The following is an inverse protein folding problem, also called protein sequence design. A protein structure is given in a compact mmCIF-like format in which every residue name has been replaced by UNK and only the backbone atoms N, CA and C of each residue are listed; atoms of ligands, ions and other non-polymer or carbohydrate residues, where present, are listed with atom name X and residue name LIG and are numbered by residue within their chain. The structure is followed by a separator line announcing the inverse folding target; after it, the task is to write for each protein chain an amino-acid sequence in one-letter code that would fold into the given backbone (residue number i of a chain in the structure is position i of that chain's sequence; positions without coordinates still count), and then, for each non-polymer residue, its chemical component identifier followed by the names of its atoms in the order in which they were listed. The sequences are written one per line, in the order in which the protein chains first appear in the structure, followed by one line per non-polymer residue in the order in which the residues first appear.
data_IF_496783653824
#
_entry.id   IF_496783653824
#
_cell.length_a   1.000
_cell.length_b   1.000
_cell.length_c   1.000
_cell.angle_alpha   90.00
_cell.angle_beta   90.00
_cell.angle_gamma   90.00
#
_symmetry.space_group_name_H-M   'P 1'
#
loop_
_entity.id
_entity.type
_entity.pdbx_description
1 polymer ?
#
# COMPACT_ATOMS: atom_id res chain seq x y z
N UNK A 1 -25.76 7.00 -12.09
CA UNK A 1 -24.74 5.65 -12.29
C UNK A 1 -23.84 5.74 -12.87
N UNK A 2 -22.87 5.03 -12.25
CA UNK A 2 -21.40 5.34 -12.78
C UNK A 2 -20.97 4.59 -14.01
N UNK A 3 -21.90 3.85 -14.51
CA UNK A 3 -21.76 2.72 -16.22
C UNK A 3 -20.97 1.17 -15.36
N UNK A 4 -20.23 1.14 -14.21
CA UNK A 4 -19.79 0.16 -13.58
C UNK A 4 -20.21 -1.19 -13.06
N UNK A 5 -19.81 -1.60 -12.54
CA UNK A 5 -20.32 -3.09 -11.92
C UNK A 5 -20.62 -2.45 -10.44
N UNK A 6 -20.09 -1.68 -9.79
CA UNK A 6 -20.32 -1.13 -8.78
C UNK A 6 -22.27 -0.85 -8.67
N UNK A 7 -22.78 -0.79 -9.66
CA UNK A 7 -24.50 0.10 -10.11
C UNK A 7 -24.85 -0.89 -9.48
N UNK A 8 -24.60 -2.26 -9.60
CA UNK A 8 -25.22 -3.42 -9.29
C UNK A 8 -25.77 -2.86 -7.62
N UNK A 9 -25.03 -2.24 -6.91
CA UNK A 9 -25.48 -1.84 -5.60
C UNK A 9 -26.75 -0.80 -5.46
N UNK A 10 -27.13 -0.08 -6.22
CA UNK A 10 -28.15 0.80 -7.02
C UNK A 10 -29.46 -0.16 -7.32
N UNK A 11 -28.82 -0.81 -8.36
CA UNK A 11 -29.89 -1.45 -8.90
C UNK A 11 -30.21 -2.35 -7.91
N UNK A 12 -29.93 -2.64 -6.96
CA UNK A 12 -30.34 -3.69 -5.58
C UNK A 12 -31.55 -3.23 -4.68
N UNK A 13 -31.02 -2.41 -4.41
CA UNK A 13 -31.99 -1.22 -3.35
C UNK A 13 -32.73 -0.40 -4.25
N UNK A 14 -33.28 -0.86 -5.70
CA UNK A 14 -34.01 -0.28 -6.01
C UNK A 14 -35.21 -1.55 -6.88
N UNK A 15 -34.20 -2.93 -6.74
CA UNK A 15 -35.11 -3.91 -7.05
C UNK A 15 -35.44 -4.99 -5.79
N UNK A 16 -34.50 -4.84 -4.58
CA UNK A 16 -35.03 -5.94 -4.13
C UNK A 16 -36.18 -5.79 -3.27
N UNK A 17 -37.34 -6.92 -3.60
CA UNK A 17 -38.59 -6.68 -3.53
C UNK A 17 -39.05 -6.12 -1.78
N UNK A 18 -38.10 -7.41 -0.94
CA UNK A 18 -38.59 -7.01 0.54
C UNK A 18 -37.87 -5.71 1.33
N UNK A 19 -36.63 -5.02 0.60
CA UNK A 19 -36.45 -3.84 1.03
C UNK A 19 -37.66 -2.66 0.25
N UNK A 20 -38.03 -2.72 -0.97
CA UNK A 20 -39.06 -2.01 -1.39
C UNK A 20 -40.51 -2.00 -0.34
N UNK A 21 -40.68 -3.14 0.16
CA UNK A 21 -41.63 -3.25 1.20
C UNK A 21 -41.32 -2.34 2.78
N UNK A 22 -40.20 -2.59 2.89
CA UNK A 22 -39.89 -2.48 4.10
C UNK A 22 -39.19 -0.65 4.25
N UNK A 23 -38.83 -0.26 3.11
CA UNK A 23 -38.35 1.62 2.86
C UNK A 23 -39.59 2.22 2.17
N UNK A 24 -39.29 3.22 2.51
CA UNK A 24 -40.32 4.33 1.46
C UNK A 24 -39.18 4.77 0.01
N UNK A 25 -40.79 5.07 -0.88
CA UNK A 25 -39.78 5.67 -1.88
C UNK A 25 -38.11 6.60 -2.36
N UNK A 26 -38.59 7.76 -0.80
CA UNK A 26 -37.98 8.67 -0.82
C UNK A 26 -36.57 8.12 -0.10
N UNK A 27 -36.81 7.30 0.85
CA UNK A 27 -35.19 6.39 1.48
C UNK A 27 -34.90 5.64 0.61
N UNK A 28 -35.61 5.17 -0.36
CA UNK A 28 -34.84 5.00 -1.45
C UNK A 28 -33.87 5.59 -2.52
N UNK A 29 -34.46 6.46 -2.67
CA UNK A 29 -34.25 7.54 -3.07
C UNK A 29 -32.77 7.82 -3.34
N UNK A 30 -32.87 8.46 -1.90
CA UNK A 30 -31.97 9.02 -1.17
C UNK A 30 -30.72 8.38 -0.97
N UNK A 31 -30.66 7.01 -0.39
CA UNK A 31 -30.08 6.02 -0.42
C UNK A 31 -29.21 5.56 -1.89
N UNK A 32 -29.88 5.75 -2.90
CA UNK A 32 -29.64 5.35 -4.32
C UNK A 32 -28.53 6.54 -5.01
N UNK A 33 -28.85 7.78 -4.28
CA UNK A 33 -28.43 9.08 -4.94
C UNK A 33 -26.59 8.97 -3.93
N UNK A 34 -26.80 8.68 -2.51
CA UNK A 34 -25.28 8.48 -1.88
C UNK A 34 -24.34 7.35 -2.06
N UNK A 35 -25.52 5.95 -2.49
CA UNK A 35 -24.71 5.07 -2.94
C UNK A 35 -23.73 4.85 -4.53
N UNK A 36 -24.51 6.06 -5.41
CA UNK A 36 -24.01 6.45 -6.53
C UNK A 36 -22.75 7.48 -6.18
N UNK A 37 -23.10 8.32 -5.41
CA UNK A 37 -22.19 9.52 -5.18
C UNK A 37 -20.96 8.81 -4.38
N UNK A 38 -20.90 7.66 -4.01
CA UNK A 38 -19.64 7.08 -2.85
C UNK A 38 -19.05 5.75 -4.34
N UNK A 39 -19.76 5.73 -4.96
CA UNK A 39 -19.39 5.00 -6.30
C UNK A 39 -18.57 5.72 -6.93
N UNK A 40 -18.83 7.03 -7.41
CA UNK A 40 -18.07 8.01 -7.99
C UNK A 40 -16.84 8.23 -7.38
N UNK A 41 -16.74 8.15 -5.80
CA UNK A 41 -15.66 8.94 -5.26
C UNK A 41 -14.61 7.52 -5.12
N UNK A 42 -15.29 6.38 -4.88
CA UNK A 42 -14.69 4.76 -5.28
C UNK A 42 -13.70 5.02 -6.31
N UNK A 43 -14.05 5.28 -7.76
CA UNK A 43 -13.93 4.98 -9.04
C UNK A 43 -12.67 5.92 -9.20
N UNK A 44 -13.26 7.71 -8.73
CA UNK A 44 -11.95 8.63 -8.31
C UNK A 44 -10.81 8.40 -7.97
N UNK A 45 -11.16 7.86 -6.79
CA UNK A 45 -9.54 7.14 -5.90
C UNK A 45 -8.77 6.10 -6.85
N UNK A 46 -9.45 5.05 -7.37
CA UNK A 46 -8.64 4.12 -8.08
C UNK A 46 -8.51 4.63 -9.18
N UNK A 47 -8.54 5.72 -9.95
CA UNK A 47 -7.46 6.40 -10.95
C UNK A 47 -6.84 7.18 -10.18
N UNK A 48 -7.24 8.26 -9.32
CA UNK A 48 -5.88 8.84 -9.11
C UNK A 48 -5.09 8.48 -8.06
N UNK A 49 -5.26 7.15 -7.60
CA UNK A 49 -3.74 6.23 -7.08
C UNK A 49 -3.27 5.08 -7.99
N UNK A 50 -3.85 5.32 -9.52
CA UNK A 50 -3.60 3.96 -10.51
C UNK A 50 -3.65 2.48 -9.70
N UNK A 51 -5.32 2.70 -8.88
CA UNK A 51 -4.81 1.07 -8.42
C UNK A 51 -5.57 -0.09 -9.15
N UNK A 52 -5.83 0.15 -10.62
CA UNK A 52 -6.29 -0.64 -10.91
C UNK A 52 -5.33 -1.22 -12.58
N UNK A 53 -4.42 -0.32 -12.51
CA UNK A 53 -2.88 -0.13 -13.42
C UNK A 53 -2.56 -1.61 -13.60
N UNK A 54 -2.88 -2.77 -12.60
CA UNK A 54 -1.85 -3.96 -12.69
C UNK A 54 -3.22 -4.69 -13.35
N UNK A 55 -4.65 -4.36 -13.74
CA UNK A 55 -5.37 -4.96 -13.95
C UNK A 55 -6.50 -5.55 -12.57
N UNK A 56 -6.09 -5.72 -11.57
CA UNK A 56 -6.67 -6.16 -10.59
C UNK A 56 -6.87 -4.62 -9.69
N UNK A 57 -7.92 -5.19 -7.91
CA UNK A 57 -7.86 -4.76 -7.25
C UNK A 57 -7.01 -5.93 -5.38
N UNK A 58 -6.20 -4.98 -5.19
CA UNK A 58 -5.78 -5.98 -4.06
C UNK A 58 -5.95 -5.50 -2.76
N UNK A 59 -5.15 -5.94 -1.85
CA UNK A 59 -5.26 -5.48 -0.18
C UNK A 59 -4.65 -3.88 -0.51
N UNK A 60 -3.74 -3.74 -0.65
CA UNK A 60 -3.06 -2.45 -0.99
C UNK A 60 -3.58 -1.68 -1.45
N UNK A 61 -4.22 -1.95 -2.53
CA UNK A 61 -5.12 -0.96 -3.79
C UNK A 61 -6.28 -0.27 -2.73
N UNK A 62 -7.28 -1.01 -1.92
CA UNK A 62 -7.92 -0.91 -0.71
C UNK A 62 -7.51 0.02 0.10
N UNK A 63 -6.53 0.03 0.74
CA UNK A 63 -5.58 0.90 1.26
C UNK A 63 -5.50 1.91 1.07
N UNK A 64 -4.79 2.43 -0.61
CA UNK A 64 -5.13 3.84 -0.97
C UNK A 64 -5.82 4.11 -1.32
N UNK A 65 -6.96 3.64 -1.54
CA UNK A 65 -8.39 3.65 -1.84
C UNK A 65 -9.27 4.54 -0.54
N UNK A 66 -9.23 4.08 0.31
CA UNK A 66 -9.34 3.76 1.63
C UNK A 66 -8.82 5.74 2.24
N UNK A 67 -7.66 5.90 2.37
CA UNK A 67 -7.03 6.59 2.32
C UNK A 67 -6.41 8.03 1.80
N UNK A 68 -6.96 7.89 0.07
CA UNK A 68 -7.52 9.13 -0.46
C UNK A 68 -9.18 9.33 0.12
N UNK A 69 -9.94 8.26 -0.11
CA UNK A 69 -11.08 9.31 0.37
C UNK A 69 -11.42 9.54 1.52
N UNK A 70 -10.19 9.48 3.14
CA UNK A 70 -10.61 9.84 4.60
C UNK A 70 -10.05 10.94 4.22
N UNK A 71 -8.69 11.26 3.73
CA UNK A 71 -7.84 12.73 2.90
C UNK A 71 -8.75 13.56 2.33
N UNK A 72 -9.31 13.59 1.75
CA UNK A 72 -9.99 14.14 0.30
C UNK A 72 -11.61 14.10 0.70
N UNK A 73 -12.22 13.38 0.72
CA UNK A 73 -13.60 13.06 0.81
C UNK A 73 -14.54 12.96 2.03
N UNK A 74 -13.72 13.21 3.20
CA UNK A 74 -14.31 12.43 4.49
C UNK A 74 -15.73 13.43 5.14
N UNK A 75 -15.86 14.23 5.08
CA UNK A 75 -16.63 14.94 5.19
C UNK A 75 -17.84 14.87 4.43
N UNK A 76 -17.99 14.67 2.97
CA UNK A 76 -18.75 14.55 2.19
C UNK A 76 -19.34 13.22 2.33
N UNK A 77 -18.38 12.20 2.43
CA UNK A 77 -18.16 10.36 2.63
C UNK A 77 -19.34 10.20 4.28
N UNK A 78 -18.86 10.72 5.04
CA UNK A 78 -19.88 10.65 6.16
C UNK A 78 -21.25 10.88 6.13
N UNK A 79 -21.15 11.93 5.24
CA UNK A 79 -22.83 12.41 5.04
C UNK A 79 -23.79 11.32 4.45
N UNK A 80 -22.80 10.92 3.16
CA UNK A 80 -23.49 10.20 2.13
C UNK A 80 -23.60 8.72 2.85
N UNK A 81 -22.46 8.04 3.23
CA UNK A 81 -23.06 6.95 4.51
C UNK A 81 -23.85 7.10 5.35
N UNK A 82 -23.96 7.90 5.99
CA UNK A 82 -24.76 8.33 6.95
C UNK A 82 -24.62 8.12 8.17
N UNK A 83 -25.63 7.62 8.83
CA UNK A 83 -26.12 7.40 10.27
C UNK A 83 -27.37 6.68 10.84
N UNK A 84 -27.57 5.49 11.39
CA UNK A 84 -28.54 5.25 12.54
C UNK A 84 -28.91 5.78 13.68
N UNK A 85 -27.86 6.37 14.41
CA UNK A 85 -27.50 6.50 16.00
C UNK A 85 -28.88 7.00 16.04
N UNK A 86 -29.41 6.88 17.24
CA UNK A 86 -30.95 7.84 17.77
C UNK A 86 -32.28 7.70 17.00
N UNK A 87 -32.48 7.16 16.39
CA UNK A 87 -33.40 6.85 15.34
C UNK A 87 -33.42 7.81 14.33
N UNK A 88 -32.12 8.32 13.74
CA UNK A 88 -32.49 9.25 12.56
C UNK A 88 -31.68 8.50 11.32
N UNK A 89 -32.40 7.84 10.51
CA UNK A 89 -31.17 7.44 8.84
C UNK A 89 -31.16 8.42 8.35
N UNK A 90 -30.21 8.61 8.16
CA UNK A 90 -29.91 9.10 6.65
C UNK A 90 -29.04 8.72 5.71
N UNK A 91 -28.66 9.32 4.61
CA UNK A 91 -27.62 8.83 3.80
C UNK A 91 -28.03 7.46 2.78
N UNK A 92 -26.80 7.03 3.28
CA UNK A 92 -26.87 5.02 2.69
C UNK A 92 -28.05 4.17 3.79
N UNK A 93 -28.07 4.85 5.25
CA UNK A 93 -28.62 4.14 5.89
C UNK A 93 -29.96 3.86 6.07
N UNK A 94 -30.76 4.46 5.16
CA UNK A 94 -32.07 4.30 4.88
C UNK A 94 -32.16 3.03 4.83
N UNK A 95 -31.47 2.70 3.76
CA UNK A 95 -31.66 0.99 3.34
C UNK A 95 -30.83 -0.20 3.99
N UNK A 96 -30.17 0.06 5.13
CA UNK A 96 -29.43 -0.40 5.62
C UNK A 96 -29.94 -1.09 6.71
N UNK A 97 -30.60 -2.40 7.15
CA UNK A 97 -30.90 -3.05 7.82
C UNK A 97 -32.77 -2.89 7.61
N UNK A 98 -32.88 -2.72 6.49
CA UNK A 98 -34.25 -3.00 6.46
C UNK A 98 -35.02 -4.23 5.95
N UNK A 99 -34.37 -5.09 5.65
CA UNK A 99 -34.52 -6.55 5.52
C UNK A 99 -34.86 -6.82 3.78
N UNK A 100 -33.34 -5.75 3.33
CA UNK A 100 -32.85 -6.52 1.96
C UNK A 100 -32.57 -8.29 2.24
N UNK A 101 -32.71 -8.89 1.00
CA UNK A 101 -32.94 -10.21 1.09
C UNK A 101 -31.55 -10.56 -0.34
N UNK A 102 -31.53 -10.11 -1.32
CA UNK A 102 -30.73 -10.38 -2.00
C UNK A 102 -29.18 -10.26 -1.68
N UNK A 103 -28.43 -11.93 -2.29
CA UNK A 103 -27.03 -11.94 -1.79
C UNK A 103 -26.30 -11.34 -2.93
N UNK A 104 -25.39 -10.51 -2.84
CA UNK A 104 -23.79 -10.71 -3.30
C UNK A 104 -22.56 -11.71 -2.51
N UNK A 105 -21.93 -12.35 -3.48
CA UNK A 105 -20.77 -13.14 -2.75
C UNK A 105 -21.01 -13.95 -1.69
N UNK A 106 -22.47 -14.26 -1.55
CA UNK A 106 -22.85 -15.40 -0.43
C UNK A 106 -23.17 -14.39 0.46
N UNK A 107 -23.00 -13.20 0.58
CA UNK A 107 -23.79 -12.33 1.50
C UNK A 107 -24.55 -11.53 1.23
N UNK A 108 -25.12 -10.86 2.60
CA UNK A 108 -26.52 -9.71 2.07
C UNK A 108 -26.07 -8.67 0.75
N UNK A 109 -26.18 -8.03 0.43
CA UNK A 109 -25.91 -7.50 -0.71
C UNK A 109 -25.79 -6.01 -0.23
N UNK A 110 -26.71 -5.55 1.00
CA UNK A 110 -26.51 -4.34 1.15
C UNK A 110 -26.20 -4.09 2.74
N UNK A 111 -26.55 -4.86 3.55
CA UNK A 111 -25.88 -5.39 5.04
C UNK A 111 -24.57 -5.70 4.96
N UNK A 112 -23.78 -6.14 4.30
CA UNK A 112 -22.56 -7.09 4.28
C UNK A 112 -21.42 -6.49 3.38
N UNK A 113 -21.94 -6.20 2.15
CA UNK A 113 -21.11 -6.19 0.97
C UNK A 113 -21.12 -4.14 0.45
N UNK A 114 -21.91 -3.78 0.59
CA UNK A 114 -22.31 -2.49 0.15
C UNK A 114 -21.89 -1.85 1.67
N UNK A 115 -22.33 -2.05 2.92
CA UNK A 115 -22.29 -1.29 3.69
C UNK A 115 -20.95 -1.45 4.15
N UNK A 116 -20.30 -2.77 4.09
CA UNK A 116 -18.97 -2.89 4.19
C UNK A 116 -17.85 -2.01 3.22
N UNK A 117 -18.32 -2.23 2.06
CA UNK A 117 -17.34 -1.35 1.17
C UNK A 117 -17.85 0.00 1.77
N UNK A 118 -18.60 0.74 1.31
CA UNK A 118 -19.12 2.28 2.35
C UNK A 118 -18.40 2.61 3.17
N UNK A 119 -17.74 1.67 4.62
CA UNK A 119 -16.79 1.85 5.28
C UNK A 119 -15.37 2.46 5.16
N UNK A 120 -14.88 2.04 3.94
CA UNK A 120 -13.98 2.91 3.44
C UNK A 120 -14.24 4.67 3.85
N UNK A 121 -12.84 4.98 4.04
CA UNK A 121 -12.54 6.47 3.84
C UNK A 121 -12.96 6.79 5.49
N UNK A 122 -13.57 6.05 6.52
CA UNK A 122 -13.00 5.85 7.98
C UNK A 122 -11.61 5.75 8.45
N UNK A 123 -11.36 6.43 9.63
CA UNK A 123 -9.77 6.35 10.33
C UNK A 123 -9.38 5.02 10.46
N UNK A 124 -8.67 4.52 10.05
CA UNK A 124 -8.05 3.19 9.63
C UNK A 124 -6.87 3.00 10.50
N UNK A 125 -5.70 4.30 11.13
CA UNK A 125 -5.22 3.85 12.47
C UNK A 125 -3.37 3.06 11.32
N UNK A 126 -3.20 2.72 10.41
CA UNK A 126 -2.12 1.82 9.63
C UNK A 126 -2.75 0.40 9.85
N UNK A 127 -3.79 0.04 10.03
CA UNK A 127 -4.42 -1.19 10.63
C UNK A 127 -4.65 -2.41 10.18
N UNK A 128 -4.54 -3.63 9.78
CA UNK A 128 -4.97 -4.84 9.05
C UNK A 128 -6.42 -4.58 9.31
N UNK A 129 -7.21 -3.69 9.77
CA UNK A 129 -8.70 -3.86 9.17
C UNK A 129 -9.56 -2.11 9.48
N UNK A 130 -10.36 -1.98 8.62
CA UNK A 130 -11.22 -0.97 8.58
C UNK A 130 -11.79 -0.60 10.62
N UNK A 131 -11.96 0.39 10.44
CA UNK A 131 -12.77 0.70 11.48
C UNK A 131 -14.22 1.05 10.92
N UNK A 132 -15.56 1.14 12.01
CA UNK A 132 -16.60 2.21 11.43
C UNK A 132 -16.90 2.75 11.59
N UNK A 133 -17.99 3.58 11.33
CA UNK A 133 -18.25 5.23 11.94
C UNK A 133 -18.22 5.27 13.64
N UNK A 134 -17.94 4.10 14.10
CA UNK A 134 -18.22 4.48 15.80
C UNK A 134 -17.25 3.95 16.41
N UNK A 135 -16.07 3.64 15.29
CA UNK A 135 -14.98 3.00 15.65
C UNK A 135 -14.43 2.12 15.95
N UNK A 136 -15.48 0.92 15.67
CA UNK A 136 -15.74 -0.51 15.57
C UNK A 136 -15.09 -1.29 14.75
N UNK A 137 -14.52 -2.62 14.93
CA UNK A 137 -13.49 -3.15 14.40
C UNK A 137 -14.44 -3.72 12.78
N UNK A 138 -14.38 -3.26 11.84
CA UNK A 138 -15.18 -3.93 10.59
C UNK A 138 -14.02 -5.22 9.68
N UNK A 139 -14.72 -5.31 8.59
CA UNK A 139 -13.77 -6.06 7.40
C UNK A 139 -12.53 -5.77 7.27
N UNK A 140 -11.28 -6.62 6.74
CA UNK A 140 -10.36 -6.67 6.45
C UNK A 140 -10.20 -6.30 5.07
N UNK A 141 -9.17 -4.80 4.67
CA UNK A 141 -8.84 -4.85 3.24
C UNK A 141 -8.55 -5.64 1.72
N UNK A 142 -8.21 -7.02 2.75
CA UNK A 142 -8.21 -8.34 1.49
C UNK A 142 -9.80 -8.52 1.16
N UNK A 143 -10.67 -8.12 1.97
CA UNK A 143 -12.20 -8.86 1.74
C UNK A 143 -12.75 -7.70 1.11
N UNK A 144 -11.93 -6.21 1.14
CA UNK A 144 -12.97 -5.55 0.45
C UNK A 144 -12.50 -5.57 -1.03
N UNK A 145 -11.21 -5.38 -1.50
CA UNK A 145 -10.45 -5.73 -2.33
C UNK A 145 -11.00 -6.69 -3.14
N UNK A 146 -11.53 -7.81 -2.59
CA UNK A 146 -11.69 -9.06 -3.20
C UNK A 146 -13.37 -8.42 -3.86
N UNK A 147 -13.93 -7.80 -3.36
CA UNK A 147 -15.42 -7.58 -3.72
C UNK A 147 -15.62 -6.29 -4.53
N UNK A 148 -14.47 -5.58 -4.53
CA UNK A 148 -14.60 -4.61 -4.81
C UNK A 148 -13.82 -4.75 -6.61
N UNK A 149 -12.36 -5.59 -6.57
CA UNK A 149 -12.27 -6.37 -7.69
C UNK A 149 -13.10 -7.34 -8.88
N UNK A 150 -13.99 -8.02 -7.74
CA UNK A 150 -14.92 -8.62 -8.37
C UNK A 150 -16.18 -7.80 -9.15
N UNK A 151 -16.76 -7.20 -8.73
CA UNK A 151 -17.94 -5.89 -8.60
C UNK A 151 -17.34 -5.25 -10.57
N UNK A 152 -16.14 -5.03 -10.01
CA UNK A 152 -15.43 -4.15 -11.64
C UNK A 152 -14.57 -4.93 -12.32
N UNK A 153 -14.82 -6.28 -12.31
CA UNK A 153 -14.07 -7.19 -13.14
C UNK A 153 -13.73 -6.72 -14.71
N UNK A 154 -14.97 -6.63 -15.06
CA UNK A 154 -14.98 -5.98 -16.48
C UNK A 154 -14.39 -4.77 -16.91
N UNK A 155 -14.22 -3.30 -16.00
CA UNK A 155 -14.00 -2.44 -15.99
C UNK A 155 -12.30 -2.56 -16.25
N UNK A 156 -11.52 -3.64 -14.80
CA UNK A 156 -10.52 -3.89 -14.82
C UNK A 156 -9.80 -4.80 -16.12
N UNK A 157 -10.45 -5.75 -17.00
CA UNK A 157 -10.27 -6.29 -17.88
C UNK A 157 -10.28 -5.93 -19.26
N UNK A 158 -10.78 -4.59 -19.08
CA UNK A 158 -11.01 -3.54 -20.21
C UNK A 158 -9.71 -2.70 -20.11
N UNK A 159 -9.49 -1.86 -19.11
CA UNK A 159 -8.18 -1.25 -19.02
C UNK A 159 -8.73 0.42 -18.83
N UNK A 160 -10.04 -0.05 -18.65
CA UNK A 160 -11.03 1.76 -18.56
C UNK A 160 -10.45 2.43 -16.92
N UNK A 161 -10.36 1.71 -16.41
CA UNK A 161 -9.90 2.28 -14.73
C UNK A 161 -8.73 2.30 -14.84
N UNK A 162 -7.79 2.24 -15.82
CA UNK A 162 -6.61 2.67 -15.92
C UNK A 162 -5.90 3.72 -16.30
N UNK A 163 -5.13 4.52 -15.11
CA UNK A 163 -4.47 5.64 -14.80
C UNK A 163 -3.02 5.27 -15.76
N UNK A 164 -2.88 6.03 -17.21
CA UNK A 164 -1.24 5.63 -17.75
C UNK A 164 -0.86 6.66 -17.16
N UNK A 165 -0.95 8.03 -16.73
CA UNK A 165 -0.08 8.89 -15.96
C UNK A 165 0.78 8.56 -14.64
N UNK A 166 0.36 7.56 -14.04
CA UNK A 166 0.78 6.75 -12.97
C UNK A 166 1.84 5.62 -13.67
N UNK A 167 3.09 5.60 -13.59
CA UNK A 167 3.98 4.11 -13.58
C UNK A 167 4.66 4.05 -12.16
N UNK A 168 4.97 2.72 -12.50
CA UNK A 168 5.33 1.57 -11.55
C UNK A 168 6.75 2.35 -11.40
N UNK A 169 7.46 2.90 -10.31
CA UNK A 169 8.88 2.53 -10.07
C UNK A 169 9.20 1.28 -10.68
N UNK A 170 10.69 1.14 -11.07
CA UNK A 170 10.91 0.39 -11.94
C UNK A 170 12.91 0.51 -11.79
N UNK A 171 13.44 -0.35 -11.61
CA UNK A 171 14.90 -0.68 -11.42
C UNK A 171 15.87 0.34 -12.41
N UNK A 172 16.64 0.74 -11.97
CA UNK A 172 17.36 1.86 -12.76
C UNK A 172 18.92 0.97 -13.00
N UNK A 173 19.60 0.15 -11.89
CA UNK A 173 20.73 -0.14 -12.23
C UNK A 173 21.38 -1.02 -12.63
N UNK A 174 20.27 -1.61 -13.76
CA UNK A 174 20.34 -2.81 -14.43
C UNK A 174 21.42 -4.26 -13.40
N UNK A 175 21.27 -4.08 -12.09
CA UNK A 175 21.76 -4.70 -11.62
C UNK A 175 21.10 -5.47 -10.69
N UNK A 176 21.42 -7.03 -9.79
CA UNK A 176 20.31 -7.45 -8.85
C UNK A 176 19.96 -6.76 -7.97
N UNK A 177 20.41 -5.45 -7.34
CA UNK A 177 20.00 -4.71 -6.23
C UNK A 177 18.57 -4.26 -6.78
N UNK A 178 18.10 -4.65 -7.93
CA UNK A 178 16.86 -3.75 -8.83
C UNK A 178 15.75 -4.73 -8.21
N UNK A 179 15.94 -5.91 -7.73
CA UNK A 179 15.39 -7.20 -7.30
C UNK A 179 13.90 -6.83 -6.21
N UNK A 180 14.65 -5.69 -5.27
CA UNK A 180 13.69 -4.91 -4.60
C UNK A 180 12.61 -4.79 -4.98
N UNK A 181 12.35 -4.37 -6.07
CA UNK A 181 10.98 -3.81 -6.86
C UNK A 181 10.27 -5.22 -6.84
N UNK A 182 10.49 -6.29 -7.34
CA UNK A 182 9.71 -7.09 -7.48
C UNK A 182 9.21 -8.00 -6.15
N UNK A 183 10.04 -8.00 -5.52
CA UNK A 183 10.14 -8.18 -4.14
C UNK A 183 8.96 -7.07 -3.32
N UNK A 184 9.26 -6.38 -3.67
CA UNK A 184 7.64 -5.40 -2.75
C UNK A 184 6.59 -5.51 -3.33
N UNK A 185 6.53 -5.29 -4.65
CA UNK A 185 5.08 -5.21 -5.08
C UNK A 185 4.78 -6.97 -5.33
N UNK A 186 5.97 -7.97 -5.52
CA UNK A 186 5.13 -9.16 -5.36
C UNK A 186 4.52 -10.32 -4.08
N UNK A 187 5.05 -9.54 -2.64
CA UNK A 187 5.47 -9.92 -1.42
C UNK A 187 3.64 -9.87 -1.13
N UNK A 188 2.21 -10.86 -1.35
CA UNK A 188 1.47 -10.54 -0.97
C UNK A 188 1.41 -10.39 1.00
N UNK A 189 2.20 -10.52 1.43
CA UNK A 189 2.17 -10.96 3.06
C UNK A 189 2.62 -9.06 3.48
N UNK A 190 3.29 -8.48 2.46
CA UNK A 190 3.33 -7.04 2.77
C UNK A 190 1.94 -6.19 1.92
N UNK A 191 1.54 -6.71 1.22
CA UNK A 191 0.35 -6.10 0.27
C UNK A 191 -0.91 -5.85 1.26
N UNK A 192 -0.71 -6.89 2.38
CA UNK A 192 -2.50 -6.73 3.02
C UNK A 192 -2.00 -5.79 4.16
N UNK A 193 -0.56 -5.50 4.39
CA UNK A 193 -0.28 -4.54 5.46
C UNK A 193 -0.09 -2.80 4.90
N UNK A 194 0.47 -2.68 3.94
CA UNK A 194 1.13 -1.41 3.12
C UNK A 194 0.28 -1.07 2.19
N UNK A 195 0.06 0.53 2.14
CA UNK A 195 -1.14 0.84 1.04
C UNK A 195 -0.14 0.66 -0.46
N UNK A 196 -0.57 0.77 -1.49
CA UNK A 196 0.12 0.97 -2.88
C UNK A 196 0.86 1.89 -2.61
N UNK A 197 0.47 3.34 -2.25
CA UNK A 197 1.59 4.58 -2.17
C UNK A 197 2.54 4.58 -1.46
N UNK A 198 2.69 4.04 -0.37
CA UNK A 198 3.79 3.59 0.84
C UNK A 198 4.59 2.61 -0.03
N UNK A 199 4.29 1.62 -0.47
CA UNK A 199 4.85 0.64 -1.64
C UNK A 199 5.61 1.59 -2.26
N UNK A 200 5.18 2.30 -3.26
CA UNK A 200 5.99 2.73 -4.14
C UNK A 200 6.56 3.74 -3.97
N UNK A 201 6.29 4.59 -2.62
CA UNK A 201 7.31 5.09 -2.40
C UNK A 201 8.68 4.48 -1.22
N UNK A 202 8.28 3.61 -0.48
CA UNK A 202 9.72 2.93 -0.36
C UNK A 202 10.47 2.17 -1.43
N UNK A 203 9.82 2.28 -2.31
CA UNK A 203 10.64 1.33 -3.68
C UNK A 203 11.52 2.36 -4.17
N UNK A 204 10.68 3.57 -4.64
CA UNK A 204 11.47 4.91 -4.81
C UNK A 204 12.92 5.14 -4.11
N UNK A 205 12.56 5.34 -2.97
CA UNK A 205 13.63 5.22 -2.03
C UNK A 205 14.87 4.31 -2.05
N UNK A 206 14.35 3.03 -1.81
CA UNK A 206 15.01 1.69 -2.34
C UNK A 206 15.86 2.14 -3.86
N UNK A 207 15.43 2.05 -4.96
CA UNK A 207 15.79 2.63 -6.15
C UNK A 207 17.35 3.50 -6.54
N UNK A 208 16.54 4.98 -5.68
CA UNK A 208 17.46 5.95 -5.17
C UNK A 208 18.80 5.47 -4.25
N UNK A 209 18.37 4.61 -3.48
CA UNK A 209 19.61 4.11 -2.56
C UNK A 209 20.75 3.03 -3.57
N UNK A 210 19.65 2.34 -4.47
CA UNK A 210 20.74 1.56 -4.96
C UNK A 210 21.66 2.46 -6.12
N UNK A 211 20.94 3.07 -6.52
CA UNK A 211 21.51 4.36 -7.81
C UNK A 211 23.09 4.77 -7.01
N UNK A 212 22.93 5.04 -5.78
CA UNK A 212 23.86 6.10 -4.69
C UNK A 212 24.91 5.02 -4.63
N UNK A 213 24.46 3.57 -4.48
CA UNK A 213 25.80 2.69 -4.21
C UNK A 213 26.45 2.17 -5.67
N UNK A 214 25.54 2.36 -6.75
CA UNK A 214 26.38 2.51 -7.95
C UNK A 214 27.59 3.42 -8.22
N UNK A 215 26.54 4.16 -7.77
CA UNK A 215 27.76 5.59 -8.26
C UNK A 215 29.15 5.69 -7.29
N UNK A 216 28.82 5.12 -5.85
CA UNK A 216 30.34 4.99 -5.44
C UNK A 216 31.22 3.77 -5.76
N UNK A 217 30.50 3.09 -6.27
CA UNK A 217 31.28 1.97 -6.70
C UNK A 217 31.91 2.31 -7.79
N UNK A 218 31.37 2.76 -9.36
CA UNK A 218 31.88 3.59 -10.19
C UNK A 218 33.33 5.00 -10.21
N UNK A 219 32.48 5.17 -8.98
CA UNK A 219 33.54 6.67 -8.95
C UNK A 219 35.01 6.28 -8.19
N UNK A 220 34.79 5.44 -7.12
CA UNK A 220 35.97 4.37 -6.28
C UNK A 220 36.74 3.00 -7.04
N UNK A 221 36.16 2.82 -8.29
CA UNK A 221 36.30 1.69 -8.93
C UNK A 221 36.56 0.05 -8.32
N UNK A 222 35.35 0.02 -7.39
CA UNK A 222 35.79 -0.66 -6.37
C UNK A 222 34.80 -2.10 -6.67
N UNK A 223 34.96 -2.81 -7.99
CA UNK A 223 34.55 -3.65 -8.78
C UNK A 223 35.38 -4.05 -10.01
N UNK A 224 36.45 -3.69 -10.36
CA UNK A 224 37.48 -3.76 -11.65
C UNK A 224 37.96 -5.33 -11.71
N UNK A 225 37.78 -5.93 -10.62
CA UNK A 225 38.57 -7.62 -10.55
C UNK A 225 36.88 -8.07 -10.69
N UNK A 226 36.21 -7.81 -10.41
CA UNK A 226 34.75 -8.39 -10.44
C UNK A 226 34.54 -9.33 -9.40
N UNK A 227 34.86 -8.86 -8.01
CA UNK A 227 34.79 -8.85 -6.61
C UNK A 227 34.51 -7.26 -5.85
N UNK A 228 33.69 -7.85 -4.99
CA UNK A 228 32.71 -6.98 -4.10
C UNK A 228 33.62 -7.19 -2.67
N UNK A 229 34.51 -6.45 -2.28
CA UNK A 229 35.15 -7.29 -1.16
C UNK A 229 34.89 -6.36 0.05
N UNK A 230 35.51 -7.21 1.36
CA UNK A 230 34.99 -6.69 2.54
C UNK A 230 35.25 -4.79 2.91
N UNK A 231 36.64 -4.53 1.56
CA UNK A 231 37.19 -3.50 1.96
C UNK A 231 36.42 -2.12 1.13
N UNK A 232 35.69 -2.92 -0.53
CA UNK A 232 35.03 -2.54 -1.28
C UNK A 232 33.87 -1.86 -0.47
N UNK A 233 33.05 -2.66 0.38
CA UNK A 233 31.94 -2.31 1.06
C UNK A 233 32.28 -1.42 2.46
N UNK A 234 33.19 -1.46 2.56
CA UNK A 234 33.84 -0.03 3.81
C UNK A 234 34.60 1.07 2.97
N UNK A 235 34.73 0.90 1.92
CA UNK A 235 34.55 2.56 1.02
C UNK A 235 33.72 2.59 0.76
N UNK A 236 32.79 1.96 -0.12
CA UNK A 236 31.20 2.33 -0.40
C UNK A 236 30.84 3.37 0.67
N UNK A 237 30.72 2.23 1.86
CA UNK A 237 30.43 3.20 3.18
C UNK A 237 30.59 4.23 3.33
N UNK A 238 32.35 4.51 3.30
CA UNK A 238 32.71 6.05 3.52
C UNK A 238 32.57 6.90 2.48
N UNK A 239 31.87 6.66 1.06
CA UNK A 239 31.99 7.85 0.05
C UNK A 239 30.09 7.75 0.62
N UNK A 240 29.31 7.08 0.80
CA UNK A 240 27.89 7.14 0.78
C UNK A 240 27.53 8.73 2.58
N UNK A 241 28.51 8.23 3.20
CA UNK A 241 28.73 8.77 4.51
C UNK A 241 29.44 10.22 4.58
N UNK A 242 30.58 10.54 3.49
CA UNK A 242 30.97 11.62 3.33
C UNK A 242 30.36 12.59 2.23
N UNK A 243 29.48 11.93 1.14
CA UNK A 243 28.56 12.36 -0.09
C UNK A 243 27.63 12.52 0.06
N UNK A 244 26.80 11.79 0.59
CA UNK A 244 24.99 11.78 0.76
C UNK A 244 24.64 11.49 1.92
N UNK A 245 25.04 11.67 3.45
CA UNK A 245 24.84 11.33 4.37
C UNK A 245 23.33 11.96 4.94
N UNK A 246 22.95 13.13 4.09
CA UNK A 246 21.73 14.00 4.05
C UNK A 246 20.31 12.88 3.78
N UNK A 247 20.83 12.96 2.27
CA UNK A 247 19.91 12.13 1.65
C UNK A 247 19.72 10.92 1.75
N UNK A 248 20.57 10.18 2.23
CA UNK A 248 20.94 8.98 2.74
C UNK A 248 19.99 8.53 3.55
N UNK A 249 19.81 9.66 4.57
CA UNK A 249 19.22 9.39 6.14
C UNK A 249 17.44 9.55 5.51
N UNK A 250 17.21 11.08 4.61
CA UNK A 250 16.04 10.47 3.97
C UNK A 250 15.58 9.40 3.61
N UNK A 251 16.11 8.90 2.37
CA UNK A 251 15.96 8.01 1.35
C UNK A 251 15.35 6.63 2.70
N UNK A 252 16.27 6.07 3.74
CA UNK A 252 16.11 5.06 4.62
C UNK A 252 15.00 5.39 5.06
N UNK A 253 14.96 6.31 5.55
CA UNK A 253 13.73 6.99 6.76
C UNK A 253 13.77 6.39 8.02
N UNK A 254 12.53 6.87 8.79
CA UNK A 254 12.53 6.85 10.22
C UNK A 254 11.49 6.01 10.60
N UNK A 255 11.77 5.12 11.58
CA UNK A 255 10.98 4.24 12.25
C UNK A 255 10.12 4.38 13.45
N UNK A 256 10.42 5.97 14.19
CA UNK A 256 10.23 5.99 15.20
C UNK A 256 8.43 5.49 15.93
N UNK A 257 8.86 5.26 16.68
CA UNK A 257 7.36 4.46 17.23
C UNK A 257 6.01 4.71 17.24
N UNK A 258 6.16 6.05 17.15
CA UNK A 258 4.88 6.82 16.89
C UNK A 258 4.57 7.86 16.01
N UNK A 259 5.82 8.14 15.06
CA UNK A 259 5.66 8.93 14.32
C UNK A 259 5.16 8.36 12.56
N UNK A 260 5.08 9.13 11.73
CA UNK A 260 4.97 8.61 10.46
C UNK A 260 6.13 7.90 9.46
N UNK A 261 6.30 6.67 9.63
CA UNK A 261 7.42 5.86 8.66
C UNK A 261 7.47 6.49 7.25
N UNK A 262 8.58 6.81 6.80
CA UNK A 262 8.96 7.35 5.70
C UNK A 262 10.28 6.38 4.85
N UNK A 263 10.09 6.86 3.82
CA UNK A 263 11.35 6.22 2.96
C UNK A 263 10.99 4.93 2.82
N UNK A 264 12.55 4.22 2.74
CA UNK A 264 12.42 2.80 2.41
C UNK A 264 11.38 2.39 3.72
N UNK A 265 11.37 2.78 5.02
CA UNK A 265 10.78 1.92 6.01
C UNK A 265 9.23 2.27 6.03
N UNK A 266 8.76 2.99 5.05
CA UNK A 266 7.61 2.33 4.58
C UNK A 266 6.80 0.90 3.95
N UNK A 267 8.38 0.35 3.58
CA UNK A 267 8.09 -0.90 3.27
C UNK A 267 8.69 -1.90 4.28
N UNK A 268 9.22 -1.43 5.09
CA UNK A 268 10.36 -2.52 6.34
C UNK A 268 9.58 -3.03 7.32
N UNK A 269 9.89 -3.40 8.00
CA UNK A 269 8.98 -3.94 9.15
C UNK A 269 7.82 -4.74 8.93
N UNK A 270 7.26 -4.49 7.70
CA UNK A 270 5.36 -4.82 7.65
C UNK A 270 5.18 -6.11 6.72
N UNK A 271 5.64 -6.84 7.54
CA UNK A 271 5.67 -8.45 7.45
C UNK A 271 5.51 -9.37 6.69
N UNK A 272 6.73 -8.67 5.46
CA UNK A 272 7.25 -9.23 4.29
C UNK A 272 7.39 -10.72 4.27
N UNK A 273 7.72 -11.39 3.75
CA UNK A 273 8.05 -12.89 3.43
C UNK A 273 9.32 -13.11 2.42
N UNK A 274 8.82 -12.38 1.45
CA UNK A 274 10.33 -12.95 -0.12
C UNK A 274 11.79 -13.00 1.09
N UNK A 275 12.03 -13.92 0.49
CA UNK A 275 13.79 -14.61 0.97
C UNK A 275 14.78 -14.44 -0.31
N UNK A 276 15.71 -13.78 -0.04
CA UNK A 276 16.92 -13.92 -0.54
C UNK A 276 18.27 -14.67 0.24
N UNK A 277 19.14 -15.23 -0.46
CA UNK A 277 20.19 -16.00 0.60
C UNK A 277 19.98 -16.55 1.85
N UNK A 278 18.40 -17.10 1.91
CA UNK A 278 17.97 -17.82 3.26
C UNK A 278 17.51 -17.01 4.17
N UNK A 279 17.51 -15.54 4.11
CA UNK A 279 16.85 -14.49 5.50
C UNK A 279 16.05 -13.67 4.36
N UNK A 280 15.23 -13.16 5.27
CA UNK A 280 13.96 -11.90 4.49
C UNK A 280 14.57 -10.90 3.75
N UNK A 281 14.31 -11.14 2.59
CA UNK A 281 15.00 -9.93 1.28
C UNK A 281 14.66 -8.34 1.80
N UNK A 282 13.45 -7.90 2.25
CA UNK A 282 13.16 -6.53 2.84
C UNK A 282 13.93 -6.36 4.36
N UNK A 283 13.11 -7.14 5.09
CA UNK A 283 13.76 -6.53 6.54
C UNK A 283 14.89 -7.16 6.82
N UNK A 284 16.31 -7.57 6.13
CA UNK A 284 17.31 -8.17 6.40
C UNK A 284 18.22 -8.05 5.46
N UNK A 285 18.09 -8.69 4.00
CA UNK A 285 19.06 -8.13 3.62
C UNK A 285 19.05 -6.94 2.63
N UNK A 286 18.18 -6.04 1.90
CA UNK A 286 17.95 -4.85 1.90
C UNK A 286 18.30 -3.90 2.74
N UNK A 287 17.20 -4.28 4.06
CA UNK A 287 17.93 -3.16 5.50
C UNK A 287 19.26 -3.45 5.60
N UNK A 288 19.65 -4.51 5.76
CA UNK A 288 20.56 -4.36 6.18
C UNK A 288 22.10 -3.95 5.15
N UNK A 289 21.81 -3.83 3.83
CA UNK A 289 22.52 -3.04 2.92
C UNK A 289 22.04 -1.32 2.71
N UNK A 290 20.80 -1.07 3.33
CA UNK A 290 20.74 0.45 3.21
C UNK A 290 21.13 0.62 4.70
N UNK A 291 21.35 0.11 6.03
CA UNK A 291 22.43 0.41 6.82
C UNK A 291 23.74 1.18 6.46
N UNK A 292 24.22 0.88 4.88
CA UNK A 292 25.45 1.50 4.12
C UNK A 292 25.22 3.37 4.51
N UNK A 293 26.20 4.24 4.63
CA UNK A 293 26.02 5.55 4.88
C UNK A 293 25.52 5.83 6.48
N UNK A 294 25.48 5.16 7.20
CA UNK A 294 25.62 5.40 8.70
C UNK A 294 26.92 4.76 9.24
N UNK A 295 26.93 5.61 10.72
CA UNK A 295 28.26 5.61 11.17
C UNK A 295 28.56 3.61 11.47
N UNK A 296 29.73 3.67 10.71
CA UNK A 296 30.11 2.51 12.00
C UNK A 296 30.62 2.33 13.31
N UNK A 297 30.25 0.92 13.73
CA UNK A 297 30.83 0.76 15.49
C UNK A 297 32.19 0.90 15.28
N UNK A 298 32.71 1.14 16.34
CA UNK A 298 34.35 1.94 16.90
C UNK A 298 35.37 1.18 16.15
N UNK A 299 35.18 -0.20 15.95
CA UNK A 299 35.73 -1.51 15.97
C UNK A 299 35.69 -1.18 14.46
N UNK A 300 35.40 -0.72 13.46
CA UNK A 300 35.26 -1.17 11.92
C UNK A 300 34.31 -2.59 11.08
N UNK A 301 33.57 -3.06 12.16
CA UNK A 301 33.33 -4.37 11.90
C UNK A 301 31.59 -4.56 11.51
N UNK A 302 31.20 -3.48 12.09
CA UNK A 302 29.61 -4.10 11.63
C UNK A 302 29.23 -2.23 11.42
N UNK A 303 28.13 -2.07 10.81
CA UNK A 303 27.00 -0.78 10.47
C UNK A 303 26.40 -0.55 11.93
N UNK A 304 26.31 0.74 12.21
CA UNK A 304 25.24 0.82 12.98
C UNK A 304 24.16 1.12 11.99
N UNK A 305 22.78 1.37 13.03
CA UNK A 305 21.41 1.67 12.41
C UNK A 305 21.71 3.16 13.02
N UNK A 306 20.23 3.91 11.87
CA UNK A 306 20.15 5.13 12.71
C UNK A 306 20.50 5.75 14.25
N UNK A 307 20.02 4.74 15.23
CA UNK A 307 20.00 5.36 16.56
C UNK A 307 21.15 4.28 17.68
N UNK A 308 22.03 4.04 16.37
CA UNK A 308 23.48 3.59 17.05
C UNK A 308 23.83 2.40 17.40
N UNK A 309 22.51 1.39 16.78
CA UNK A 309 22.70 0.00 17.57
C UNK A 309 23.55 -0.57 16.54
N UNK A 310 24.01 -2.03 16.66
CA UNK A 310 24.60 -2.94 15.93
C UNK A 310 23.48 -3.58 14.93
N UNK A 311 24.08 -3.22 13.43
CA UNK A 311 23.41 -3.81 12.21
C UNK A 311 24.24 -4.42 11.94
N UNK A 312 24.21 -5.14 10.63
CA UNK A 312 25.18 -5.82 9.15
C UNK A 312 26.02 -5.67 9.76
N UNK A 313 26.96 -6.75 9.52
CA UNK A 313 28.45 -7.01 9.19
C UNK A 313 29.17 -6.35 7.81
N UNK A 314 29.96 -5.51 7.92
CA UNK A 314 30.84 -5.53 6.57
C UNK A 314 31.01 -7.08 5.60
N UNK A 315 31.17 -7.86 6.36
CA UNK A 315 31.52 -9.40 5.58
C UNK A 315 29.58 -9.67 5.19
N UNK A 316 29.24 -9.33 6.05
CA UNK A 316 27.25 -9.96 5.39
C UNK A 316 26.94 -8.78 4.01
N UNK A 317 27.02 -7.34 4.28
CA UNK A 317 27.44 -6.68 2.99
C UNK A 317 27.92 -6.70 2.07
N UNK A 318 29.22 -7.03 2.12
CA UNK A 318 29.92 -7.18 1.04
C UNK A 318 29.74 -8.77 0.03
N UNK A 319 29.15 -9.87 1.00
CA UNK A 319 28.93 -11.03 0.06
C UNK A 319 27.11 -10.59 -0.82
N UNK A 320 26.44 -10.17 0.05
CA UNK A 320 25.36 -9.44 -0.27
C UNK A 320 25.80 -8.41 -2.07
N UNK A 321 26.56 -7.61 -1.85
CA UNK A 321 26.80 -6.78 -2.65
C UNK A 321 27.31 -7.48 -3.71
N UNK A 322 27.94 -8.41 -3.78
CA UNK A 322 28.55 -9.20 -4.46
C UNK A 322 27.75 -9.90 -5.21
N UNK A 323 27.29 -10.66 -4.69
CA UNK A 323 26.25 -11.57 -4.80
C UNK A 323 24.58 -10.70 -5.94
N UNK A 324 24.29 -9.33 -5.93
CA UNK A 324 23.50 -9.04 -6.32
C UNK A 324 24.11 -8.06 -7.93
N UNK A 325 25.45 -7.97 -8.03
CA UNK A 325 25.96 -7.40 -8.62
C UNK A 325 27.09 -7.97 -9.69
N UNK A 326 27.56 -8.66 -9.55
CA UNK A 326 28.72 -9.86 -10.17
C UNK A 326 27.39 -10.86 -10.63
N UNK A 327 26.43 -10.86 -11.08
CA UNK A 327 25.28 -11.87 -11.70
C UNK A 327 25.82 -12.47 -12.97
#
# INVERSE_FOLDING_TARGET
MTGTGLDKIIEIINTDERLQRKTTSDARAIASYSADRMNQIILESIYFNGCANDGTINAADARSINDYIHDNYLVEWVELHGDDENGVESGFHYVQNNGARTLLFGANAINQVADSIYHLGFESTRKFRLKNEDGNKNKTFMKLAHWLDTLLANELASGELANSNIQEPAGTTGTGLDSIVDAVYGDQSLQIRVSLDDMREGVRSAILMNELIIEAIEQLKLNEDGDISVEDAKEINRYLVTNHAALWAELHGDDEKNGEETGYHLVQSDGAKTYLFGTNMINKVFDGLYHLGFQAHKKGRRLLNEDGNKNASFNMVAYWLDSLINK
#
